data_IF_893620509128
#
_entry.id   IF_893620509128
#
_cell.length_a   1.000
_cell.length_b   1.000
_cell.length_c   1.000
_cell.angle_alpha   90.00
_cell.angle_beta   90.00
_cell.angle_gamma   90.00
#
_symmetry.space_group_name_H-M   'P 1'
#
loop_
_entity.id
_entity.type
_entity.pdbx_description
1 polymer ?
#
# COMPACT_ATOMS: atom_id res chain seq x y z
N UNK A 1 6.76 -14.77 35.11
CA UNK A 1 6.18 -15.57 34.33
C UNK A 1 5.74 -14.71 33.10
N UNK A 2 6.16 -14.11 31.70
CA UNK A 2 5.52 -13.42 30.94
C UNK A 2 4.43 -14.43 30.11
N UNK A 3 3.28 -13.29 30.42
CA UNK A 3 2.04 -14.40 29.59
C UNK A 3 2.21 -14.62 28.18
N UNK A 4 2.42 -15.58 28.08
CA UNK A 4 2.53 -16.33 26.69
C UNK A 4 1.26 -15.94 25.66
N UNK A 5 1.02 -14.99 24.99
CA UNK A 5 0.15 -14.33 23.85
C UNK A 5 -0.43 -15.54 22.98
N UNK A 6 -1.18 -15.90 23.47
CA UNK A 6 -2.41 -17.44 22.40
C UNK A 6 -3.20 -17.67 21.42
N UNK A 7 -3.89 -16.45 22.27
CA UNK A 7 -5.05 -15.59 21.80
C UNK A 7 -5.08 -14.32 21.04
N UNK A 8 -5.45 -14.04 19.82
CA UNK A 8 -5.39 -13.59 19.22
C UNK A 8 -6.36 -13.54 17.78
N UNK A 9 -6.52 -12.42 16.69
CA UNK A 9 -7.05 -12.09 15.48
C UNK A 9 -5.35 -11.69 14.61
N UNK A 10 -5.16 -12.89 13.86
CA UNK A 10 -4.36 -11.67 13.01
C UNK A 10 -5.36 -11.98 11.63
N UNK A 11 -4.87 -10.58 11.00
CA UNK A 11 -5.71 -10.28 10.08
C UNK A 11 -4.76 -9.02 8.73
N UNK A 12 -4.98 -9.07 7.89
CA UNK A 12 -4.34 -8.53 6.74
C UNK A 12 -5.65 -7.90 5.29
N UNK A 13 -4.76 -6.84 4.56
CA UNK A 13 -5.60 -5.87 4.10
C UNK A 13 -5.59 -6.01 2.61
N UNK A 14 -5.63 -6.63 1.37
CA UNK A 14 -5.51 -5.80 0.33
C UNK A 14 -6.38 -4.46 -0.06
N UNK A 15 -5.17 -3.92 -1.14
CA UNK A 15 -6.43 -2.76 -1.29
C UNK A 15 -5.96 -2.45 -2.68
N UNK A 16 -6.98 -1.36 -3.25
CA UNK A 16 -6.32 -0.64 -4.71
C UNK A 16 -5.47 0.05 -4.91
N UNK A 17 -4.89 0.20 -3.62
CA UNK A 17 -2.97 0.61 -3.78
C UNK A 17 -2.89 1.21 -1.89
N UNK A 18 -1.71 2.21 -1.99
CA UNK A 18 -1.35 3.15 -1.03
C UNK A 18 -2.08 4.35 -0.83
N UNK A 19 -2.34 4.62 0.77
CA UNK A 19 -2.37 6.11 0.77
C UNK A 19 -4.02 6.19 1.18
N UNK A 20 -4.50 7.58 1.49
CA UNK A 20 -5.57 7.94 1.97
C UNK A 20 -7.09 7.51 1.36
N UNK A 21 -6.66 6.71 -0.27
CA UNK A 21 -8.08 6.85 -0.64
C UNK A 21 -8.15 5.43 -0.97
N UNK A 22 -7.27 4.99 -0.59
CA UNK A 22 -6.46 3.05 -1.11
C UNK A 22 -8.15 2.43 -0.49
N UNK A 23 -8.76 1.91 -1.00
CA UNK A 23 -10.35 1.12 -0.64
C UNK A 23 -9.75 -0.78 -0.46
N UNK A 24 -9.99 -1.04 0.29
CA UNK A 24 -10.16 -2.44 0.48
C UNK A 24 -10.97 -3.21 -0.70
N UNK A 25 -10.19 -4.52 -1.01
CA UNK A 25 -10.07 -5.46 -1.82
C UNK A 25 -10.16 -6.72 -1.58
N UNK A 26 -9.40 -7.02 -0.42
CA UNK A 26 -9.74 -8.24 0.21
C UNK A 26 -8.93 -8.04 2.00
N UNK A 27 -9.88 -9.23 2.74
CA UNK A 27 -9.91 -8.89 4.25
C UNK A 27 -9.61 -10.56 4.18
N UNK A 28 -8.40 -10.57 4.86
CA UNK A 28 -8.20 -11.74 5.15
C UNK A 28 -7.74 -11.86 6.64
N UNK A 29 -7.87 -12.95 7.79
CA UNK A 29 -8.34 -12.82 9.13
C UNK A 29 -7.86 -14.75 9.70
N UNK A 30 -7.44 -15.11 10.51
CA UNK A 30 -7.40 -16.10 11.71
C UNK A 30 -7.98 -15.78 12.72
N UNK A 31 -8.67 -16.65 13.54
CA UNK A 31 -9.02 -16.50 14.93
C UNK A 31 -7.70 -18.15 15.16
N UNK A 32 -6.77 -17.53 16.46
CA UNK A 32 -5.97 -18.03 17.13
C UNK A 32 -6.75 -18.41 18.42
N UNK A 33 -6.61 -19.27 19.12
CA UNK A 33 -6.96 -19.59 20.44
C UNK A 33 -5.85 -20.73 20.89
N UNK A 34 -5.45 -20.41 22.41
CA UNK A 34 -4.58 -21.62 22.56
C UNK A 34 -3.32 -21.86 21.78
N UNK A 35 -2.76 -21.07 20.60
CA UNK A 35 -2.05 -20.78 19.28
C UNK A 35 -2.42 -21.86 18.57
N UNK A 36 -3.61 -22.69 18.11
CA UNK A 36 -4.07 -22.52 16.99
C UNK A 36 -4.80 -22.02 16.44
N UNK A 37 -5.08 -22.69 15.04
CA UNK A 37 -6.25 -21.32 14.16
C UNK A 37 -7.45 -22.63 14.72
N UNK A 38 -8.60 -21.52 14.92
CA UNK A 38 -10.01 -22.17 15.01
C UNK A 38 -11.22 -22.01 14.49
N UNK A 39 -10.79 -20.31 13.67
CA UNK A 39 -11.40 -19.99 12.90
C UNK A 39 -10.80 -19.28 11.54
N UNK A 40 -11.80 -18.50 10.67
CA UNK A 40 -11.20 -17.98 9.35
C UNK A 40 -12.50 -17.33 8.61
N UNK A 41 -11.86 -15.96 8.36
CA UNK A 41 -12.32 -15.04 7.61
C UNK A 41 -12.01 -14.82 6.18
N UNK A 42 -11.84 -14.73 5.28
CA UNK A 42 -11.72 -14.46 4.04
C UNK A 42 -12.66 -13.87 2.79
N UNK A 43 -12.89 -12.77 2.27
CA UNK A 43 -13.57 -12.07 1.85
C UNK A 43 -13.16 -10.81 0.75
N UNK A 44 -13.40 -11.28 -0.40
CA UNK A 44 -13.24 -9.79 -1.33
C UNK A 44 -13.79 -9.26 -1.26
N UNK A 45 -13.42 -7.89 -1.40
CA UNK A 45 -14.38 -6.56 -1.61
C UNK A 45 -14.64 -5.55 -2.85
N UNK A 46 -15.64 -5.32 -3.74
CA UNK A 46 -15.89 -4.61 -4.13
C UNK A 46 -15.65 -3.01 -4.31
N UNK A 47 -14.59 -2.60 -4.66
CA UNK A 47 -13.96 -1.29 -4.60
C UNK A 47 -15.28 -0.22 -5.90
N UNK A 48 -15.05 0.65 -5.10
CA UNK A 48 -15.67 1.70 -6.12
C UNK A 48 -14.74 2.27 -7.48
N UNK A 49 -13.17 2.60 -6.52
CA UNK A 49 -11.72 2.58 -7.45
C UNK A 49 -11.69 1.42 -8.49
N UNK A 50 -10.97 1.76 -9.78
CA UNK A 50 -10.49 0.64 -10.50
C UNK A 50 -9.66 -0.01 -9.68
N UNK A 51 -9.88 -1.55 -9.82
CA UNK A 51 -7.78 -2.15 -9.48
C UNK A 51 -7.30 -1.85 -10.98
N UNK A 52 -5.87 -1.21 -10.19
CA UNK A 52 -5.09 -0.94 -12.05
C UNK A 52 -4.22 -2.60 -12.04
N UNK A 53 -3.27 -2.49 -13.01
CA UNK A 53 -2.60 -3.66 -13.48
C UNK A 53 -1.97 -4.05 -12.41
N UNK A 54 -0.56 -3.07 -11.84
CA UNK A 54 -0.03 -3.00 -10.92
C UNK A 54 -0.45 -3.82 -9.72
N UNK A 55 -1.75 -3.68 -8.67
CA UNK A 55 -2.03 -3.96 -7.88
C UNK A 55 -2.58 -5.54 -8.19
N UNK A 56 -3.32 -5.43 -9.45
CA UNK A 56 -3.15 -6.97 -9.89
C UNK A 56 -2.22 -7.99 -9.94
N UNK A 57 -1.17 -7.43 -10.42
CA UNK A 57 0.10 -7.96 -10.55
C UNK A 57 1.36 -8.36 -9.19
N UNK A 58 0.88 -7.60 -8.44
CA UNK A 58 0.74 -8.24 -6.56
C UNK A 58 0.18 -8.82 -5.65
N UNK A 59 -1.39 -8.60 -6.26
CA UNK A 59 -2.09 -9.57 -5.55
C UNK A 59 -2.54 -10.64 -5.94
N UNK A 60 -3.03 -10.74 -7.40
CA UNK A 60 -3.48 -11.25 -8.36
C UNK A 60 -5.18 -11.12 -8.37
N UNK A 61 -5.19 -10.02 -7.92
CA UNK A 61 -6.99 -9.66 -7.65
C UNK A 61 -6.92 -8.81 -8.35
N UNK A 62 -7.11 -8.96 -9.90
CA UNK A 62 -8.68 -7.82 -10.89
C UNK A 62 -9.70 -7.88 -10.79
N UNK A 63 -9.93 -6.82 -11.25
CA UNK A 63 -11.45 -6.15 -11.51
C UNK A 63 -12.58 -7.10 -11.74
N UNK A 64 -12.63 -8.48 -12.29
CA UNK A 64 -12.92 -9.23 -12.87
C UNK A 64 -13.25 -10.13 -11.57
N UNK A 65 -12.37 -9.93 -10.58
CA UNK A 65 -12.58 -11.35 -9.50
C UNK A 65 -13.28 -10.93 -8.27
N UNK A 66 -13.74 -9.39 -8.57
CA UNK A 66 -14.40 -8.55 -7.45
C UNK A 66 -15.72 -7.89 -7.82
N UNK A 67 -15.79 -8.34 -8.95
CA UNK A 67 -16.92 -7.69 -10.21
C UNK A 67 -17.96 -7.93 -9.04
N UNK A 68 -18.80 -9.16 -8.95
CA UNK A 68 -20.00 -9.80 -8.31
C UNK A 68 -19.57 -9.48 -6.52
N UNK A 69 -18.56 -9.48 -5.70
CA UNK A 69 -18.14 -9.61 -4.13
C UNK A 69 -18.77 -8.07 -3.67
N UNK A 70 -19.23 -8.64 -2.60
CA UNK A 70 -19.62 -7.63 -1.41
C UNK A 70 -19.34 -6.49 -1.34
N UNK A 71 -19.79 -4.99 -1.06
CA UNK A 71 -18.67 -3.82 -1.16
C UNK A 71 -18.42 -3.82 0.44
N UNK A 72 -17.87 -2.99 0.61
CA UNK A 72 -17.25 -2.64 2.38
C UNK A 72 -18.15 -2.23 3.58
N UNK A 73 -19.55 -2.00 2.62
CA UNK A 73 -20.74 -1.49 3.86
C UNK A 73 -21.11 -2.88 4.45
N UNK A 74 -21.41 -3.75 3.40
CA UNK A 74 -21.74 -5.27 3.49
C UNK A 74 -20.79 -6.42 4.04
N UNK A 75 -19.65 -6.08 4.29
CA UNK A 75 -18.43 -6.81 4.58
C UNK A 75 -18.01 -6.69 5.69
N UNK A 76 -17.89 -4.87 6.34
CA UNK A 76 -17.21 -4.79 7.34
C UNK A 76 -18.01 -4.88 8.67
N UNK A 77 -18.94 -5.28 8.80
CA UNK A 77 -19.86 -5.32 9.72
C UNK A 77 -19.63 -6.74 10.62
N UNK A 78 -19.57 -7.79 9.01
CA UNK A 78 -19.38 -9.32 9.63
C UNK A 78 -17.70 -9.53 9.97
N UNK A 79 -16.83 -8.76 9.44
CA UNK A 79 -15.24 -8.28 9.84
C UNK A 79 -15.39 -8.28 11.16
N UNK A 80 -15.90 -7.29 11.79
CA UNK A 80 -15.59 -6.44 12.77
C UNK A 80 -16.42 -7.30 13.92
N UNK A 81 -17.26 -7.90 13.44
CA UNK A 81 -17.53 -9.62 14.40
C UNK A 81 -16.93 -10.42 14.54
N UNK A 82 -16.09 -10.74 13.42
CA UNK A 82 -15.32 -11.60 13.79
C UNK A 82 -14.43 -11.05 14.62
N UNK A 83 -13.87 -9.99 14.35
CA UNK A 83 -12.55 -9.57 15.23
C UNK A 83 -12.69 -9.47 16.84
N UNK A 84 -14.26 -9.35 16.75
CA UNK A 84 -14.71 -8.93 18.43
C UNK A 84 -13.55 -8.33 18.97
N UNK A 85 -13.62 -8.55 20.68
CA UNK A 85 -12.72 -7.38 21.23
C UNK A 85 -11.26 -8.35 21.60
N UNK A 86 -10.98 -9.05 20.14
CA UNK A 86 -9.32 -9.70 20.20
C UNK A 86 -8.00 -8.71 20.23
N UNK A 87 -6.93 -9.34 20.84
CA UNK A 87 -5.41 -8.62 20.61
C UNK A 87 -5.67 -8.88 19.22
N UNK A 88 -5.74 -7.96 17.59
CA UNK A 88 -5.15 -7.97 17.04
C UNK A 88 -3.33 -8.38 16.27
N UNK A 89 -3.19 -9.03 15.23
CA UNK A 89 -2.01 -9.41 15.02
C UNK A 89 -1.97 -8.99 13.96
N UNK A 90 -0.80 -8.10 13.10
CA UNK A 90 -0.55 -8.42 11.86
C UNK A 90 0.70 -7.73 11.65
N UNK A 91 1.69 -7.57 10.08
CA UNK A 91 2.77 -6.95 9.77
C UNK A 91 2.66 -5.57 9.71
N UNK A 92 3.51 -4.47 10.10
CA UNK A 92 3.05 -3.50 9.68
C UNK A 92 1.55 -2.68 9.97
N UNK A 93 0.72 -3.46 10.63
CA UNK A 93 -0.68 -3.00 11.06
C UNK A 93 -1.09 -1.60 11.55
N UNK A 94 -0.47 -1.66 12.16
CA UNK A 94 -0.28 0.19 12.64
C UNK A 94 -0.24 1.21 11.78
N UNK A 95 0.57 0.72 10.91
CA UNK A 95 0.40 2.15 10.12
C UNK A 95 -0.19 1.36 8.90
N UNK A 96 -0.56 0.82 8.58
CA UNK A 96 -1.19 0.31 7.36
C UNK A 96 -2.71 -0.11 7.78
N UNK A 97 -3.17 -1.01 7.98
CA UNK A 97 -4.15 -1.79 8.06
C UNK A 97 -5.20 -1.31 9.09
N UNK A 98 -4.78 -1.07 10.55
CA UNK A 98 -5.55 -0.18 11.65
C UNK A 98 -6.23 0.86 10.86
N UNK A 99 -5.45 1.96 10.71
CA UNK A 99 -5.74 3.34 9.38
C UNK A 99 -6.97 2.97 8.71
N UNK A 100 -6.95 1.96 8.13
CA UNK A 100 -7.44 1.83 6.81
C UNK A 100 -8.94 1.00 7.59
N UNK A 101 -8.93 -0.12 8.19
CA UNK A 101 -10.14 -0.24 9.22
C UNK A 101 -10.67 1.09 9.69
N UNK A 102 -9.81 1.44 10.81
CA UNK A 102 -10.37 2.89 11.48
C UNK A 102 -11.12 3.78 10.59
N UNK A 103 -10.85 4.34 8.93
CA UNK A 103 -10.99 4.62 8.12
C UNK A 103 -12.83 4.47 7.67
N UNK A 104 -12.48 3.21 7.32
CA UNK A 104 -14.63 2.71 6.66
C UNK A 104 -15.46 2.60 7.71
N UNK A 105 -14.86 2.20 9.36
CA UNK A 105 -15.57 1.78 10.68
C UNK A 105 -15.84 3.43 10.54
N UNK A 106 -15.71 5.00 10.57
CA UNK A 106 -15.90 5.90 10.99
C UNK A 106 -16.73 6.41 9.06
N UNK A 107 -16.30 6.13 8.33
CA UNK A 107 -17.71 6.27 7.12
C UNK A 107 -18.86 5.47 7.22
N UNK A 108 -18.52 4.02 7.19
CA UNK A 108 -19.80 3.59 7.16
C UNK A 108 -20.84 3.35 8.37
N UNK A 109 -20.11 3.40 9.41
CA UNK A 109 -20.41 2.83 10.98
C UNK A 109 -21.07 4.48 11.37
N UNK A 110 -20.17 5.09 11.00
CA UNK A 110 -20.32 6.31 12.32
C UNK A 110 -19.58 6.30 13.64
N UNK A 111 -18.66 4.92 13.50
CA UNK A 111 -18.52 4.44 14.59
C UNK A 111 -16.69 4.75 15.17
N UNK A 112 -16.40 5.01 16.21
CA UNK A 112 -14.74 5.23 16.56
C UNK A 112 -14.51 3.37 16.51
N UNK A 113 -13.33 3.12 15.72
CA UNK A 113 -12.31 1.81 16.02
C UNK A 113 -11.58 1.89 17.03
N UNK A 114 -11.10 1.26 17.36
CA UNK A 114 -10.17 1.17 18.95
C UNK A 114 -10.08 -0.51 19.27
N UNK A 115 -8.64 -0.75 19.32
CA UNK A 115 -8.12 -2.41 19.58
C UNK A 115 -6.56 -2.41 20.46
N UNK A 116 -6.88 -3.03 21.16
CA UNK A 116 -5.03 -4.08 21.22
C UNK A 116 -4.70 -4.86 20.29
N UNK A 117 -3.55 -4.39 19.97
CA UNK A 117 -2.87 -4.71 18.62
C UNK A 117 -1.09 -5.17 18.91
N UNK A 118 -0.88 -6.14 18.24
CA UNK A 118 0.91 -6.48 18.20
C UNK A 118 0.72 -6.44 17.04
N UNK A 119 2.31 -5.64 16.48
CA UNK A 119 2.71 -5.24 15.33
C UNK A 119 4.06 -6.20 15.20
N UNK A 120 4.04 -7.34 14.59
CA UNK A 120 5.14 -7.87 14.13
C UNK A 120 6.57 -7.06 13.37
N UNK A 121 6.50 -6.19 12.59
CA UNK A 121 6.77 -5.74 11.91
C UNK A 121 8.00 -4.78 13.30
N UNK A 122 7.49 -4.20 14.52
CA UNK A 122 7.71 -3.83 15.58
C UNK A 122 9.07 -4.94 16.50
N UNK A 123 8.55 -5.96 16.98
CA UNK A 123 8.94 -7.00 16.97
C UNK A 123 10.78 -7.57 16.00
N UNK A 124 10.27 -7.33 14.59
CA UNK A 124 11.03 -8.12 13.88
C UNK A 124 12.26 -6.77 13.86
N UNK A 125 12.02 -5.85 13.93
CA UNK A 125 13.41 -4.66 14.25
C UNK A 125 14.27 -5.27 15.50
N UNK A 126 13.92 -6.03 16.45
CA UNK A 126 14.69 -6.70 17.06
C UNK A 126 15.58 -7.33 16.91
N UNK A 127 15.30 -7.97 16.03
CA UNK A 127 16.06 -9.07 15.01
C UNK A 127 17.42 -8.44 14.46
N UNK A 128 18.57 -9.06 14.83
CA UNK A 128 19.89 -8.52 13.92
C UNK A 128 20.55 -8.98 13.21
N UNK A 129 21.00 -8.17 12.37
CA UNK A 129 21.24 -8.85 11.13
C UNK A 129 20.75 -9.28 9.94
N UNK A 130 19.29 -8.67 9.90
CA UNK A 130 18.42 -9.04 8.49
C UNK A 130 18.47 -7.54 7.59
N UNK A 131 18.49 -7.54 6.64
CA UNK A 131 18.67 -6.16 5.46
C UNK A 131 17.33 -5.23 5.25
N UNK A 132 15.99 -5.64 6.37
CA UNK A 132 15.55 -4.78 5.91
C UNK A 132 14.54 -6.08 6.58
N UNK A 133 12.76 -5.41 7.24
CA UNK A 133 11.88 -5.97 8.71
C UNK A 133 10.88 -6.33 7.67
N UNK A 134 10.27 -6.16 6.50
CA UNK A 134 9.51 -6.35 5.27
C UNK A 134 8.66 -8.04 5.86
N UNK A 135 7.73 -8.46 5.65
CA UNK A 135 7.31 -9.92 5.85
C UNK A 135 8.02 -10.76 5.41
N UNK A 136 8.55 -10.57 4.07
CA UNK A 136 8.88 -11.85 3.40
C UNK A 136 10.24 -11.80 3.41
N UNK A 137 10.92 -11.11 3.44
CA UNK A 137 12.50 -10.81 4.31
C UNK A 137 12.57 -11.84 5.90
N UNK A 138 11.48 -11.27 6.50
CA UNK A 138 11.41 -12.12 7.86
C UNK A 138 11.22 -13.80 7.54
N UNK A 139 10.22 -13.82 6.74
CA UNK A 139 9.80 -15.17 6.30
C UNK A 139 10.99 -15.65 6.09
N UNK A 140 11.60 -15.71 5.03
CA UNK A 140 12.94 -16.19 4.30
C UNK A 140 13.78 -16.53 5.59
N UNK A 141 14.20 -15.33 6.35
CA UNK A 141 15.06 -15.66 7.69
C UNK A 141 14.81 -16.62 9.01
N UNK A 142 13.44 -17.20 9.02
CA UNK A 142 13.29 -17.68 9.62
C UNK A 142 12.69 -19.15 8.78
N UNK A 143 12.40 -19.26 7.58
CA UNK A 143 12.76 -20.65 6.83
C UNK A 143 11.56 -20.80 6.41
N UNK A 144 9.85 -19.96 7.32
CA UNK A 144 8.80 -20.04 6.95
C UNK A 144 8.31 -19.31 5.34
N UNK A 145 7.61 -20.56 4.47
CA UNK A 145 6.91 -20.58 3.55
C UNK A 145 5.58 -19.77 3.26
N UNK A 146 5.81 -19.03 2.68
CA UNK A 146 4.51 -18.21 2.01
C UNK A 146 4.00 -18.65 0.60
N UNK A 147 3.26 -19.63 0.15
CA UNK A 147 3.02 -19.85 -0.74
C UNK A 147 2.21 -18.81 -2.34
N UNK A 148 1.36 -17.69 -1.36
CA UNK A 148 0.62 -17.07 -2.33
C UNK A 148 0.81 -15.30 -1.23
N UNK A 149 2.45 -15.41 -1.24
CA UNK A 149 2.50 -13.94 -0.64
C UNK A 149 1.67 -12.74 -1.10
N UNK A 150 0.91 -11.77 -1.30
CA UNK A 150 0.25 -10.66 -1.50
C UNK A 150 -1.18 -11.40 -1.28
N UNK A 151 -1.50 -12.30 -0.75
CA UNK A 151 -3.35 -12.71 -0.56
C UNK A 151 -3.69 -12.22 0.97
N UNK A 152 -3.76 -11.82 1.19
CA UNK A 152 -4.55 -11.43 2.93
C UNK A 152 -4.71 -13.03 3.31
N UNK A 153 -5.39 -13.76 3.47
CA UNK A 153 -5.11 -14.80 4.03
C UNK A 153 -4.29 -15.43 4.06
N UNK A 154 -3.18 -15.98 3.26
CA UNK A 154 -2.04 -16.66 3.43
C UNK A 154 -1.04 -15.79 3.70
N UNK A 155 -0.98 -14.18 3.65
CA UNK A 155 -0.33 -13.44 4.70
C UNK A 155 -0.70 -13.15 6.29
N UNK A 156 -1.77 -13.54 6.52
CA UNK A 156 -2.60 -13.90 7.85
C UNK A 156 -1.40 -15.28 8.70
N UNK A 157 -1.68 -16.20 7.59
CA UNK A 157 -1.20 -17.25 8.59
C UNK A 157 0.41 -17.27 8.36
N UNK A 158 1.22 -16.53 7.87
CA UNK A 158 2.45 -16.49 7.31
C UNK A 158 2.87 -15.79 8.62
N UNK A 159 1.96 -14.68 8.59
CA UNK A 159 2.20 -13.27 10.08
C UNK A 159 2.29 -14.33 11.33
N UNK A 160 1.26 -14.95 11.36
CA UNK A 160 1.12 -15.77 12.85
C UNK A 160 2.25 -16.84 12.99
N UNK A 161 2.89 -17.51 11.85
CA UNK A 161 4.01 -18.34 12.47
C UNK A 161 4.92 -17.77 12.37
N UNK A 162 4.98 -16.62 12.07
CA UNK A 162 6.20 -15.24 11.96
C UNK A 162 6.49 -15.07 13.46
N UNK A 163 5.07 -14.44 14.30
CA UNK A 163 4.91 -14.21 15.80
C UNK A 163 5.16 -15.24 16.57
N UNK A 164 5.13 -16.63 15.89
CA UNK A 164 5.63 -17.62 17.00
C UNK A 164 7.31 -17.71 17.31
N UNK A 165 7.69 -17.68 15.79
CA UNK A 165 9.16 -17.56 15.99
C UNK A 165 9.92 -16.90 16.42
N UNK A 166 9.30 -15.44 16.42
CA UNK A 166 9.76 -14.38 17.13
C UNK A 166 9.68 -14.31 18.96
N UNK A 167 8.87 -14.86 19.39
CA UNK A 167 8.28 -15.22 20.41
C UNK A 167 9.64 -16.35 21.01
N UNK A 168 9.73 -17.42 20.50
CA UNK A 168 10.54 -18.54 20.23
C UNK A 168 11.93 -18.15 20.86
N UNK A 169 12.54 -17.00 19.39
CA UNK A 169 13.63 -16.12 19.95
C UNK A 169 13.91 -15.37 21.04
N UNK A 170 12.46 -15.55 21.90
CA UNK A 170 12.58 -14.89 23.09
C UNK A 170 12.23 -13.19 22.98
N UNK A 171 11.96 -12.49 22.05
CA UNK A 171 11.39 -11.33 21.56
C UNK A 171 9.73 -10.92 22.49
N UNK A 172 9.83 -10.33 23.46
CA UNK A 172 8.71 -9.96 24.18
C UNK A 172 7.49 -9.64 23.54
N UNK A 173 6.17 -10.00 22.96
CA UNK A 173 5.81 -8.85 22.14
C UNK A 173 4.72 -7.84 23.20
N UNK A 174 5.11 -6.86 22.57
CA UNK A 174 4.48 -5.62 23.74
C UNK A 174 2.68 -5.63 22.57
N UNK A 175 1.82 -5.12 23.92
CA UNK A 175 0.59 -5.44 23.40
C UNK A 175 0.57 -3.35 23.09
N UNK A 176 0.22 -3.28 22.26
CA UNK A 176 -0.33 -1.67 22.08
C UNK A 176 -1.95 -1.22 22.17
N UNK A 177 -2.27 0.25 21.96
CA UNK A 177 -3.47 0.27 21.84
C UNK A 177 -3.79 1.55 20.57
N UNK A 178 -4.59 1.20 19.74
CA UNK A 178 -5.01 2.16 18.64
C UNK A 178 -6.30 3.04 19.39
N UNK A 179 -5.74 4.59 19.82
CA UNK A 179 -6.62 5.26 19.62
C UNK A 179 -7.15 6.22 18.33
N UNK A 180 -8.92 6.58 18.73
CA UNK A 180 -9.13 6.72 17.99
C UNK A 180 -8.57 8.58 18.19
N UNK A 181 -8.25 9.18 17.63
CA UNK A 181 -8.38 11.25 16.97
C UNK A 181 -9.30 11.69 16.32
N UNK A 182 -10.06 10.52 15.49
CA UNK A 182 -11.15 11.21 14.64
C UNK A 182 -12.39 11.81 15.85
N UNK A 183 -12.31 12.93 15.93
CA UNK A 183 -13.38 13.38 16.11
C UNK A 183 -14.68 13.06 14.87
N UNK A 184 -15.80 12.30 15.49
CA UNK A 184 -16.67 11.75 14.44
C UNK A 184 -17.45 13.04 13.74
N UNK A 185 -17.76 14.14 14.99
CA UNK A 185 -18.47 15.58 14.47
C UNK A 185 -17.27 15.88 13.40
N UNK A 186 -16.36 15.53 13.21
CA UNK A 186 -15.40 15.98 11.45
C UNK A 186 -15.25 15.41 10.76
N UNK A 187 -16.06 13.92 10.86
CA UNK A 187 -15.86 12.93 10.08
C UNK A 187 -17.14 12.92 9.13
N UNK A 188 -17.53 14.38 8.89
CA UNK A 188 -17.91 14.61 7.76
C UNK A 188 -17.71 13.70 6.76
N UNK A 189 -18.52 13.22 5.73
CA UNK A 189 -17.62 12.42 4.37
C UNK A 189 -17.19 13.21 4.24
N UNK A 190 -15.56 13.08 3.88
CA UNK A 190 -14.77 13.71 3.09
C UNK A 190 -15.60 14.41 2.12
N UNK A 191 -15.89 15.14 1.67
CA UNK A 191 -15.98 15.75 0.76
C UNK A 191 -15.06 15.09 -0.35
N UNK A 192 -15.50 13.88 -1.39
CA UNK A 192 -15.12 13.30 -2.02
C UNK A 192 -14.53 14.50 -2.92
N UNK A 193 -12.78 15.17 -2.55
CA UNK A 193 -12.78 16.09 -2.96
C UNK A 193 -11.98 15.26 -4.24
N UNK A 194 -13.03 15.93 -5.12
CA UNK A 194 -12.99 15.15 -6.35
C UNK A 194 -11.65 14.69 -6.98
N UNK A 195 -11.51 13.35 -7.11
CA UNK A 195 -10.36 13.05 -7.26
C UNK A 195 -9.60 13.76 -7.97
N UNK A 196 -8.97 15.07 -7.95
CA UNK A 196 -8.02 15.20 -9.21
C UNK A 196 -7.64 13.82 -9.83
N UNK A 197 -8.50 13.63 -10.89
CA UNK A 197 -8.31 12.57 -11.64
C UNK A 197 -7.05 12.96 -12.32
N UNK A 198 -6.01 12.43 -12.01
CA UNK A 198 -4.57 12.26 -12.41
C UNK A 198 -4.67 12.01 -13.25
N UNK A 199 -5.29 12.66 -14.42
CA UNK A 199 -5.65 12.09 -16.14
C UNK A 199 -4.15 12.19 -16.56
N UNK A 200 -3.28 11.51 -16.37
CA UNK A 200 -2.19 11.22 -17.56
C UNK A 200 -2.98 11.59 -18.52
N UNK A 201 -2.35 12.93 -19.30
CA UNK A 201 -2.32 13.13 -20.71
C UNK A 201 -1.71 13.00 -21.83
N UNK A 202 -2.62 12.18 -22.56
CA UNK A 202 -1.76 11.36 -23.60
C UNK A 202 -1.30 12.43 -24.91
N UNK A 203 0.02 12.76 -24.18
CA UNK A 203 0.68 14.01 -25.44
C UNK A 203 2.04 13.23 -25.19
N UNK A 204 2.25 13.13 -26.30
CA UNK A 204 3.22 12.98 -27.22
C UNK A 204 4.64 13.88 -27.28
N UNK A 205 5.17 13.93 -26.47
CA UNK A 205 6.81 15.49 -26.52
C UNK A 205 7.12 15.32 -27.49
N UNK A 206 7.07 16.60 -28.35
CA UNK A 206 7.79 16.36 -30.18
C UNK A 206 9.27 16.89 -29.61
N UNK A 207 9.66 17.62 -28.50
CA UNK A 207 11.36 18.14 -27.91
C UNK A 207 10.74 18.93 -26.04
N UNK A 208 12.20 18.53 -26.12
CA UNK A 208 11.87 18.39 -24.59
C UNK A 208 13.22 20.12 -23.81
N UNK A 209 13.44 20.79 -25.07
CA UNK A 209 14.57 21.07 -24.79
C UNK A 209 13.91 23.06 -24.31
N UNK A 210 15.03 23.26 -23.16
CA UNK A 210 14.56 24.33 -22.24
C UNK A 210 13.37 24.04 -21.50
N UNK A 211 12.44 22.61 -21.27
CA UNK A 211 11.45 22.02 -20.62
C UNK A 211 12.18 21.91 -19.03
N UNK A 212 11.43 22.68 -18.33
CA UNK A 212 11.88 22.17 -16.86
C UNK A 212 10.81 20.45 -16.45
N UNK A 213 11.62 19.68 -15.90
CA UNK A 213 11.03 18.39 -16.14
C UNK A 213 11.25 17.49 -14.85
N UNK A 214 10.46 17.31 -14.00
CA UNK A 214 10.75 15.71 -12.94
C UNK A 214 10.21 14.61 -13.76
N UNK A 215 10.89 13.65 -12.67
CA UNK A 215 10.77 12.52 -12.87
C UNK A 215 10.50 11.65 -12.24
N UNK A 216 9.63 10.66 -11.83
CA UNK A 216 9.51 9.83 -10.92
C UNK A 216 8.83 8.79 -11.35
N UNK A 217 9.20 7.65 -10.13
CA UNK A 217 8.72 5.85 -10.86
C UNK A 217 10.09 5.23 -11.80
N UNK A 218 9.82 4.12 -11.58
CA UNK A 218 10.77 3.31 -12.58
C UNK A 218 10.45 3.19 -13.76
N UNK A 219 11.36 3.19 -14.96
CA UNK A 219 11.16 3.37 -16.24
C UNK A 219 10.79 2.35 -16.80
N UNK A 220 10.18 1.47 -17.97
CA UNK A 220 10.17 0.27 -19.00
C UNK A 220 11.61 -0.02 -19.69
N UNK A 221 11.73 1.41 -20.70
CA UNK A 221 12.56 1.32 -21.37
C UNK A 221 14.36 1.68 -20.77
N UNK A 222 14.59 1.37 -19.86
CA UNK A 222 16.13 2.05 -19.36
C UNK A 222 15.91 2.40 -17.89
N UNK A 223 17.18 2.48 -17.25
CA UNK A 223 17.68 3.18 -15.88
C UNK A 223 16.87 4.40 -16.15
N UNK A 224 16.55 4.60 -14.76
CA UNK A 224 16.40 6.59 -14.54
C UNK A 224 17.06 6.90 -14.72
N UNK A 225 18.58 6.50 -14.34
CA UNK A 225 19.87 7.59 -14.96
C UNK A 225 20.12 7.61 -16.25
N UNK A 226 19.84 6.78 -17.27
CA UNK A 226 20.06 6.77 -18.46
C UNK A 226 19.12 7.57 -19.29
N UNK A 227 17.66 7.45 -18.49
CA UNK A 227 16.68 8.79 -19.05
C UNK A 227 17.20 10.13 -18.51
N UNK A 228 17.05 10.20 -17.81
CA UNK A 228 17.96 11.33 -17.10
C UNK A 228 19.11 11.86 -18.07
N UNK A 229 19.89 11.24 -18.37
CA UNK A 229 20.55 11.48 -19.24
C UNK A 229 20.34 11.96 -20.62
N UNK A 230 19.53 11.00 -21.11
CA UNK A 230 19.06 11.43 -22.27
C UNK A 230 18.23 13.24 -22.31
N UNK A 231 17.75 13.37 -21.60
CA UNK A 231 16.78 13.96 -21.55
C UNK A 231 17.31 15.89 -20.92
N UNK A 232 18.36 15.40 -20.51
CA UNK A 232 19.80 16.48 -20.30
C UNK A 232 20.76 16.66 -22.05
N UNK A 233 20.92 16.02 -22.48
CA UNK A 233 21.26 15.76 -23.75
C UNK A 233 20.38 16.69 -24.78
N UNK A 234 19.03 16.43 -24.30
CA UNK A 234 17.81 17.29 -25.61
C UNK A 234 17.83 18.49 -24.83
N UNK A 235 18.43 19.04 -23.81
CA UNK A 235 18.11 20.28 -23.30
C UNK A 235 17.38 20.31 -22.46
N UNK A 236 16.89 19.39 -21.81
CA UNK A 236 15.69 19.62 -20.54
C UNK A 236 16.30 20.05 -19.50
N UNK A 237 15.44 20.63 -18.49
CA UNK A 237 15.86 20.95 -17.23
C UNK A 237 15.47 20.28 -16.46
N UNK A 238 16.10 19.43 -16.06
CA UNK A 238 15.71 18.24 -14.61
C UNK A 238 15.41 18.99 -13.24
N UNK A 239 14.67 18.18 -12.74
CA UNK A 239 14.55 18.95 -11.28
C UNK A 239 13.97 17.66 -10.28
N UNK A 240 14.07 17.86 -9.17
CA UNK A 240 14.08 16.86 -8.35
C UNK A 240 12.56 17.36 -7.31
N UNK A 241 12.23 18.02 -7.36
CA UNK A 241 11.24 18.66 -7.10
C UNK A 241 10.13 19.03 -7.60
N UNK A 242 8.88 19.61 -7.20
CA UNK A 242 7.62 19.94 -8.52
C UNK A 242 7.54 21.18 -7.43
N UNK A 243 7.82 22.16 -8.27
CA UNK A 243 7.26 23.61 -8.26
C UNK A 243 6.42 24.54 -8.99
N UNK A 244 5.52 25.46 -9.32
CA UNK A 244 4.91 25.70 -10.33
C UNK A 244 5.56 26.47 -11.76
N UNK A 245 7.32 26.36 -11.36
CA UNK A 245 8.12 26.48 -12.68
C UNK A 245 8.43 25.12 -13.24
N UNK A 246 7.71 23.87 -13.04
CA UNK A 246 7.76 22.58 -13.19
C UNK A 246 6.81 22.53 -14.65
N UNK A 247 7.27 22.24 -15.66
CA UNK A 247 6.46 22.02 -16.64
C UNK A 247 5.27 20.74 -16.96
N UNK A 248 6.22 19.97 -16.52
CA UNK A 248 6.34 18.26 -16.53
C UNK A 248 6.69 17.53 -15.53
N UNK A 249 5.32 16.36 -15.27
CA UNK A 249 5.99 15.42 -14.30
C UNK A 249 6.12 13.75 -15.08
N UNK A 250 7.28 13.11 -15.82
CA UNK A 250 7.00 12.43 -16.28
C UNK A 250 6.85 10.83 -15.24
N UNK A 251 6.24 10.13 -15.48
CA UNK A 251 5.92 8.47 -14.48
C UNK A 251 6.53 7.64 -15.64
N UNK A 252 7.22 7.18 -14.74
CA UNK A 252 8.07 5.99 -15.08
C UNK A 252 6.82 4.52 -15.17
N UNK A 253 6.64 4.00 -16.15
CA UNK A 253 5.37 3.21 -16.24
C UNK A 253 5.79 2.05 -15.18
N UNK A 254 6.91 0.99 -14.79
CA UNK A 254 7.19 0.49 -13.49
C UNK A 254 6.75 0.26 -12.31
N UNK A 255 6.13 2.29 -11.91
CA UNK A 255 6.01 2.50 -10.69
C UNK A 255 7.26 2.73 -10.05
N UNK A 256 7.05 2.68 -8.74
CA UNK A 256 8.36 2.91 -7.56
C UNK A 256 8.19 2.10 -6.14
N UNK A 257 8.91 1.90 -5.77
CA UNK A 257 8.72 0.94 -4.32
C UNK A 257 8.78 1.67 -3.54
N UNK A 258 8.68 3.22 -3.70
CA UNK A 258 8.85 4.19 -2.47
C UNK A 258 6.95 4.29 -2.98
N UNK A 259 6.44 4.09 -3.45
CA UNK A 259 4.72 4.65 -4.01
C UNK A 259 4.22 3.79 -3.46
N UNK A 260 4.95 2.81 -2.55
CA UNK A 260 4.25 1.54 -1.54
C UNK A 260 3.19 2.33 -0.24
N UNK A 261 4.10 3.33 0.04
CA UNK A 261 3.69 4.86 1.07
C UNK A 261 3.03 6.11 1.21
N UNK A 262 2.69 6.33 -0.46
CA UNK A 262 2.54 7.63 -1.03
C UNK A 262 1.59 7.74 -2.05
N UNK A 263 0.28 7.37 -2.24
CA UNK A 263 -0.64 7.51 -3.67
C UNK A 263 0.35 8.22 -5.01
N UNK A 264 1.34 7.33 -5.59
CA UNK A 264 1.60 7.88 -6.74
C UNK A 264 2.90 8.79 -6.44
N UNK A 265 2.96 8.88 -5.28
CA UNK A 265 4.36 9.49 -4.64
C UNK A 265 3.77 10.68 -4.18
N UNK A 266 4.68 11.58 -3.17
CA UNK A 266 4.41 12.85 -3.01
C UNK A 266 4.65 14.05 -4.30
N UNK A 267 5.39 13.36 -5.37
CA UNK A 267 5.56 14.62 -6.43
C UNK A 267 3.81 14.50 -7.50
N UNK A 268 3.63 13.41 -7.31
CA UNK A 268 2.34 13.17 -8.65
C UNK A 268 0.96 13.69 -7.56
N UNK A 269 0.97 14.10 -6.34
CA UNK A 269 0.28 14.99 -5.75
C UNK A 269 0.60 16.54 -5.35
N UNK A 270 1.60 16.70 -5.42
CA UNK A 270 2.38 17.79 -5.25
C UNK A 270 1.97 18.68 -7.20
N UNK A 271 1.97 17.67 -8.01
CA UNK A 271 2.11 18.29 -9.53
C UNK A 271 0.95 18.36 -9.54
N UNK A 272 -0.30 17.95 -9.26
CA UNK A 272 -1.65 17.68 -9.34
C UNK A 272 -2.26 18.63 -8.51
N UNK A 273 -1.68 19.31 -7.31
CA UNK A 273 -2.01 20.43 -6.70
C UNK A 273 -1.66 21.76 -7.60
N UNK A 274 -0.55 21.41 -7.44
CA UNK A 274 0.31 22.81 -8.76
C UNK A 274 -0.11 22.92 -9.98
N UNK A 275 -1.36 21.65 -10.53
CA UNK A 275 -1.55 22.02 -12.06
C UNK A 275 -0.64 21.73 -12.82
N UNK A 276 1.04 21.37 -12.49
CA UNK A 276 1.70 20.91 -13.30
C UNK A 276 1.19 19.42 -14.14
N UNK A 277 1.15 19.44 -15.65
CA UNK A 277 1.05 18.50 -16.29
C UNK A 277 1.81 17.31 -16.25
N UNK A 278 1.14 15.94 -15.95
CA UNK A 278 1.89 14.43 -15.40
C UNK A 278 1.24 13.61 -16.78
N UNK A 279 2.63 13.40 -17.17
CA UNK A 279 2.73 12.25 -18.53
C UNK A 279 3.30 11.16 -18.07
N UNK A 280 2.67 9.90 -18.84
CA UNK A 280 3.13 8.47 -18.87
C UNK A 280 4.54 8.71 -19.53
N UNK A 281 5.54 7.33 -19.41
CA UNK A 281 6.84 7.47 -19.92
C UNK A 281 6.51 7.33 -21.43
N UNK A 282 5.66 6.81 -21.80
CA UNK A 282 5.23 7.06 -23.30
C UNK A 282 5.03 7.74 -24.18
N UNK A 283 4.99 9.30 -23.20
CA UNK A 283 5.03 10.71 -23.98
C UNK A 283 6.31 10.80 -24.46
N UNK A 284 7.66 10.42 -23.87
CA UNK A 284 8.74 10.48 -24.13
C UNK A 284 9.57 9.60 -24.90
N UNK A 285 8.72 8.47 -25.52
CA UNK A 285 9.41 7.32 -25.74
C UNK A 285 10.13 7.20 -27.24
N UNK A 286 9.30 7.93 -28.12
CA UNK A 286 9.86 8.81 -29.82
C UNK A 286 11.11 9.76 -29.56
N UNK A 287 11.05 10.75 -28.37
CA UNK A 287 12.58 11.06 -27.96
C UNK A 287 13.72 10.40 -27.38
N UNK A 288 13.48 9.27 -26.89
CA UNK A 288 14.55 8.47 -26.21
C UNK A 288 15.29 7.54 -27.34
N UNK A 289 13.95 6.96 -28.13
CA UNK A 289 14.64 6.13 -29.32
C UNK A 289 15.15 6.57 -30.22
N UNK A 290 14.77 8.23 -30.67
CA UNK A 290 15.90 8.46 -31.29
C UNK A 290 17.63 9.00 -30.70
N UNK A 291 17.44 9.30 -29.84
CA UNK A 291 18.78 9.49 -28.74
C UNK A 291 19.68 8.11 -28.89
N UNK A 292 19.02 7.35 -28.53
CA UNK A 292 20.04 5.45 -28.35
C UNK A 292 20.38 5.03 -30.13
N UNK A 293 19.81 5.87 -31.12
CA UNK A 293 20.47 6.05 -32.55
C UNK A 293 21.13 6.87 -33.21
N UNK A 294 22.01 7.32 -31.98
CA UNK A 294 23.26 8.24 -32.00
C UNK A 294 24.37 8.02 -31.65
#
# INVERSE_FOLDING_TARGET
MDKVIKDYVCFDLETTGFGKTAEIIEIGAIKVRGGTTVDKFSELVKPTNRISGVVTALTGISQNDVADARNISEVLPDFLEFIGNDILLGHNIASFDIPIVRRNVAVVMRAMFESNYIDTMYLAKMVPGVPDHKLQTMLDYYGIVNERAHRAFEDCEATSKLFNALVADGIAPEIRRSYSYTNIEAAQPVPVKEDIAVTMEAEELSSVAGLRIALTGNFECCSRAEVETALAQMGAKLTNSISSKTNYLIVGGLGSDRWKYNNGGGKIQQAAQLGVKILPETAISGLLKEAQNV
#
